data_IF_123313575911
#
_entry.id   IF_123313575911
#
_cell.length_a   1.000
_cell.length_b   1.000
_cell.length_c   1.000
_cell.angle_alpha   90.00
_cell.angle_beta   90.00
_cell.angle_gamma   90.00
#
_symmetry.space_group_name_H-M   'P 1'
#
loop_
_entity.id
_entity.type
_entity.pdbx_description
1 polymer ?
#
# COMPACT_ATOMS: atom_id res chain seq x y z
N UNK A 1 42.39 19.27 20.51
CA UNK A 1 41.56 18.28 20.82
C UNK A 1 40.23 19.15 20.51
N UNK A 2 39.37 18.65 19.54
CA UNK A 2 38.14 19.05 19.37
C UNK A 2 37.11 17.85 19.08
N UNK A 3 36.70 16.90 19.89
CA UNK A 3 35.98 16.11 19.46
C UNK A 3 35.03 16.06 21.02
N UNK A 4 34.01 16.56 21.46
CA UNK A 4 32.63 15.42 21.26
C UNK A 4 31.20 16.30 20.65
N UNK A 5 31.25 17.03 20.08
CA UNK A 5 30.16 17.93 19.66
C UNK A 5 29.56 17.19 18.64
N UNK A 6 29.75 16.41 17.64
CA UNK A 6 29.18 15.53 16.42
C UNK A 6 28.01 14.88 16.80
N UNK A 7 28.94 14.12 18.07
CA UNK A 7 27.88 12.81 18.43
C UNK A 7 26.54 12.94 19.15
N UNK A 8 26.48 14.34 19.83
CA UNK A 8 25.56 14.69 20.07
C UNK A 8 23.88 15.47 19.16
N UNK A 9 24.89 16.03 17.93
CA UNK A 9 23.80 16.21 16.81
C UNK A 9 23.36 15.33 15.84
N UNK A 10 24.23 13.99 15.91
CA UNK A 10 23.54 12.74 15.06
C UNK A 10 22.71 12.25 15.74
N UNK A 11 22.27 11.96 17.42
CA UNK A 11 21.37 11.65 17.80
C UNK A 11 19.94 12.14 18.09
N UNK A 12 19.97 13.76 17.64
CA UNK A 12 18.52 14.87 17.82
C UNK A 12 18.11 14.62 16.49
N UNK A 13 18.63 14.31 15.31
CA UNK A 13 18.31 14.39 13.98
C UNK A 13 18.12 13.15 13.65
N UNK A 14 18.70 12.20 14.08
CA UNK A 14 17.86 10.60 13.69
C UNK A 14 17.21 10.22 14.13
N UNK A 15 16.62 10.78 16.10
CA UNK A 15 15.01 10.56 16.27
C UNK A 15 14.12 11.56 16.14
N UNK A 16 14.25 12.56 15.20
CA UNK A 16 13.78 13.43 14.34
C UNK A 16 13.02 12.09 13.14
N UNK A 17 14.22 11.75 12.33
CA UNK A 17 13.90 10.98 11.04
C UNK A 17 13.40 9.44 10.67
N UNK A 18 13.49 9.07 12.35
CA UNK A 18 12.49 7.72 12.60
C UNK A 18 11.57 7.61 12.71
N UNK A 19 10.90 9.04 13.86
CA UNK A 19 9.60 9.20 14.46
C UNK A 19 8.73 9.67 13.18
N UNK A 20 9.74 10.67 12.32
CA UNK A 20 8.85 11.26 10.70
C UNK A 20 8.81 9.71 9.75
N UNK A 21 9.91 8.97 9.72
CA UNK A 21 9.87 7.70 8.64
C UNK A 21 8.21 7.30 9.23
N UNK A 22 8.78 6.57 10.67
CA UNK A 22 6.95 5.84 10.96
C UNK A 22 5.70 6.62 10.71
N UNK A 23 5.82 7.63 11.48
CA UNK A 23 4.37 8.52 10.73
C UNK A 23 4.28 8.56 9.88
N UNK A 24 5.02 9.12 8.70
CA UNK A 24 4.84 8.75 7.24
C UNK A 24 4.55 7.29 6.79
N UNK A 25 5.09 6.11 6.84
CA UNK A 25 4.87 4.86 6.75
C UNK A 25 3.14 4.70 7.29
N UNK A 26 2.85 5.15 8.49
CA UNK A 26 1.65 4.61 8.75
C UNK A 26 0.59 5.47 8.25
N UNK A 27 0.88 6.74 7.90
CA UNK A 27 -0.08 7.43 7.09
C UNK A 27 -0.47 7.34 5.54
N UNK A 28 0.71 7.06 5.12
CA UNK A 28 0.90 6.65 3.34
C UNK A 28 0.33 5.18 3.24
N UNK A 29 0.32 3.86 4.02
CA UNK A 29 -0.31 3.05 3.97
C UNK A 29 -1.47 3.14 4.66
N UNK A 30 -1.87 3.50 5.57
CA UNK A 30 -3.44 3.24 6.19
C UNK A 30 -4.12 4.28 5.36
N UNK A 31 -3.77 5.86 5.36
CA UNK A 31 -4.83 6.47 5.08
C UNK A 31 -5.07 6.68 3.24
N UNK A 32 -3.62 6.71 2.62
CA UNK A 32 -3.35 6.11 1.54
C UNK A 32 -3.74 5.10 0.55
N UNK A 33 -3.11 4.24 1.49
CA UNK A 33 -3.25 2.93 0.90
C UNK A 33 -1.81 2.43 -0.20
N UNK A 34 -1.06 2.75 -0.36
CA UNK A 34 0.22 3.32 -0.48
C UNK A 34 0.83 1.57 -0.27
N UNK A 35 1.44 0.96 -1.26
CA UNK A 35 2.62 -0.32 -1.11
C UNK A 35 3.41 0.42 -0.68
N UNK A 36 4.45 -0.55 0.28
CA UNK A 36 5.62 -0.80 1.05
C UNK A 36 6.63 0.19 -0.28
N UNK A 37 6.52 -0.44 -1.32
CA UNK A 37 7.94 0.25 -2.37
C UNK A 37 7.13 1.66 -2.86
N UNK A 38 6.20 2.20 -3.03
CA UNK A 38 5.55 2.99 -3.21
C UNK A 38 6.69 4.08 -1.80
N UNK A 39 6.24 3.95 -0.82
CA UNK A 39 6.65 4.25 0.82
C UNK A 39 7.85 4.72 0.40
N UNK A 40 8.38 3.21 0.15
CA UNK A 40 10.17 3.33 0.12
C UNK A 40 10.53 4.31 -0.80
N UNK A 41 10.27 4.55 -1.82
CA UNK A 41 10.47 5.36 -2.87
C UNK A 41 10.19 6.72 -1.94
N UNK A 42 9.27 7.33 -1.38
CA UNK A 42 9.05 8.59 -1.09
C UNK A 42 9.85 9.04 -0.07
N UNK A 43 10.39 7.82 1.25
CA UNK A 43 11.38 7.97 2.22
C UNK A 43 12.54 8.53 1.75
N UNK A 44 13.41 7.76 0.47
CA UNK A 44 14.65 7.95 -0.24
C UNK A 44 14.46 9.48 -0.97
N UNK A 45 13.54 10.15 -1.74
CA UNK A 45 13.33 11.22 -2.20
C UNK A 45 13.15 12.65 -0.96
N UNK A 46 12.78 11.82 0.09
CA UNK A 46 13.20 12.91 1.25
C UNK A 46 14.21 12.87 2.10
N UNK A 47 14.95 12.36 1.56
CA UNK A 47 16.64 11.97 2.43
C UNK A 47 17.04 11.28 2.94
N UNK A 48 16.28 10.32 3.73
CA UNK A 48 15.97 9.31 4.89
C UNK A 48 16.91 7.89 4.06
N UNK A 49 17.90 7.76 5.24
CA UNK A 49 18.58 6.90 4.34
C UNK A 49 18.13 5.27 4.68
N UNK A 50 18.58 4.22 3.44
CA UNK A 50 17.91 2.86 4.42
C UNK A 50 17.74 2.71 4.78
N UNK A 51 18.98 2.17 6.25
CA UNK A 51 18.03 1.59 7.37
C UNK A 51 16.78 2.03 8.25
N UNK A 52 17.25 3.66 8.01
CA UNK A 52 15.52 3.98 8.50
C UNK A 52 14.64 3.86 8.27
N UNK A 53 14.94 3.99 6.57
CA UNK A 53 13.49 3.64 6.08
C UNK A 53 12.84 2.18 5.88
N UNK A 54 14.15 1.19 6.16
CA UNK A 54 13.56 0.01 6.43
C UNK A 54 13.22 -0.70 7.38
N UNK A 55 13.53 0.09 8.49
CA UNK A 55 13.05 -0.14 10.28
C UNK A 55 11.56 0.41 9.62
N UNK A 56 11.20 1.69 9.30
CA UNK A 56 10.03 2.01 9.63
C UNK A 56 9.25 1.53 8.69
N UNK A 57 9.19 0.82 7.54
CA UNK A 57 8.70 0.15 6.28
C UNK A 57 8.38 -1.60 7.10
N UNK A 58 9.09 -1.58 8.29
CA UNK A 58 9.15 -2.49 9.29
C UNK A 58 8.06 -3.22 9.90
N UNK A 59 7.00 -2.17 9.67
CA UNK A 59 5.28 -1.92 10.51
C UNK A 59 4.77 -2.29 9.93
N UNK A 60 4.71 -2.40 8.21
CA UNK A 60 3.92 -2.98 7.79
C UNK A 60 4.59 -4.17 7.01
N UNK A 61 3.36 -5.65 7.80
CA UNK A 61 4.09 -6.68 6.85
C UNK A 61 3.20 -7.02 5.88
N UNK A 62 3.61 -8.07 5.58
CA UNK A 62 3.07 -8.66 4.07
C UNK A 62 1.57 -9.40 4.22
N UNK A 63 0.93 -9.40 5.33
CA UNK A 63 -0.57 -9.71 5.08
C UNK A 63 -1.07 -8.50 4.97
N UNK A 64 -0.69 -7.44 6.00
CA UNK A 64 -1.18 -5.95 6.10
C UNK A 64 -1.14 -5.48 4.66
N UNK A 65 0.37 -5.49 3.94
CA UNK A 65 0.17 -5.08 2.54
C UNK A 65 -0.58 -5.78 1.59
N UNK A 66 -0.93 -7.50 1.77
CA UNK A 66 -1.80 -7.41 0.88
C UNK A 66 -3.15 -7.25 0.75
N UNK A 67 -3.80 -7.36 2.37
CA UNK A 67 -5.32 -6.95 2.98
C UNK A 67 -5.43 -5.35 2.09
N UNK A 68 -4.49 -4.62 2.43
CA UNK A 68 -4.84 -3.60 1.73
C UNK A 68 -5.22 -3.45 0.49
N UNK A 69 -4.14 -4.10 -0.53
CA UNK A 69 -4.41 -4.18 -1.79
C UNK A 69 -6.06 -5.02 -2.29
N UNK A 70 -6.08 -5.96 -1.34
CA UNK A 70 -7.67 -6.68 -1.22
C UNK A 70 -8.84 -5.52 -0.95
N UNK A 71 -8.93 -4.86 -0.06
CA UNK A 71 -9.63 -3.80 0.08
C UNK A 71 -9.55 -2.42 -1.20
N UNK A 72 -8.43 -2.32 -1.66
CA UNK A 72 -8.43 -1.54 -2.88
C UNK A 72 -9.11 -1.43 -3.70
N UNK A 73 -8.89 -3.26 -4.21
CA UNK A 73 -9.46 -3.70 -5.23
C UNK A 73 -10.97 -4.22 -5.40
N UNK A 74 -11.67 -4.45 -4.03
CA UNK A 74 -12.63 -4.12 -3.83
C UNK A 74 -13.45 -2.88 -3.93
N UNK A 75 -12.68 -2.07 -3.02
CA UNK A 75 -13.18 -0.70 -3.15
C UNK A 75 -13.83 -0.46 -4.41
N UNK A 76 -12.32 -0.60 -5.73
CA UNK A 76 -12.37 -0.34 -6.76
C UNK A 76 -13.34 -1.22 -7.26
N UNK A 77 -13.45 -2.52 -7.44
CA UNK A 77 -14.79 -2.76 -8.24
C UNK A 77 -16.34 -2.83 -7.70
N UNK A 78 -16.21 -2.30 -6.83
CA UNK A 78 -17.71 -1.32 -6.18
C UNK A 78 -18.41 -0.69 -7.36
N UNK A 79 -17.17 0.50 -7.34
CA UNK A 79 -17.26 1.33 -7.72
C UNK A 79 -17.31 1.71 -9.69
N UNK A 80 -17.05 -0.03 -10.00
CA UNK A 80 -17.02 0.57 -11.06
C UNK A 80 -18.55 -0.92 -11.42
N UNK A 81 -19.54 -0.94 -10.45
CA UNK A 81 -20.26 -2.54 -10.97
C UNK A 81 -21.22 -1.99 -12.02
N UNK A 82 -21.93 -2.79 -13.05
CA UNK A 82 -22.24 -2.28 -14.36
C UNK A 82 -21.89 -1.57 -15.33
N UNK A 83 -20.34 -2.10 -15.11
CA UNK A 83 -19.81 -1.94 -16.26
C UNK A 83 -18.92 -2.90 -16.81
N UNK A 84 -18.64 -3.66 -18.00
CA UNK A 84 -18.07 -4.74 -19.02
C UNK A 84 -16.90 -5.37 -18.19
N UNK A 85 -16.56 -6.61 -17.87
CA UNK A 85 -15.55 -6.69 -16.50
C UNK A 85 -14.50 -6.92 -17.35
N UNK A 86 -13.81 -6.83 -18.45
CA UNK A 86 -12.32 -6.19 -19.13
C UNK A 86 -12.04 -4.64 -18.24
N UNK A 87 -13.05 -3.56 -18.66
CA UNK A 87 -13.15 -2.57 -18.18
C UNK A 87 -13.21 -2.54 -16.58
N UNK A 88 -13.72 -3.51 -15.66
CA UNK A 88 -13.35 -3.59 -14.07
C UNK A 88 -12.39 -4.09 -14.12
N UNK A 89 -11.60 -5.00 -14.64
CA UNK A 89 -10.24 -5.50 -14.36
C UNK A 89 -9.18 -3.98 -14.71
N UNK A 90 -9.39 -3.79 -15.59
CA UNK A 90 -8.45 -2.55 -16.24
C UNK A 90 -8.37 -1.52 -14.92
N UNK A 91 -9.45 -0.94 -14.65
CA UNK A 91 -9.75 0.38 -13.87
C UNK A 91 -9.33 -0.31 -12.69
N UNK A 92 -9.51 -1.60 -12.02
CA UNK A 92 -8.91 -1.81 -10.97
C UNK A 92 -7.35 -2.30 -10.56
N UNK A 93 -6.92 -2.78 -11.62
CA UNK A 93 -5.63 -3.21 -11.81
C UNK A 93 -4.75 -1.21 -11.87
N UNK A 94 -5.36 -1.03 -12.56
CA UNK A 94 -4.33 0.55 -12.96
C UNK A 94 -4.87 1.00 -11.93
N UNK A 95 -5.80 1.11 -10.93
CA UNK A 95 -5.39 2.05 -9.61
C UNK A 95 -4.46 1.10 -9.04
N UNK A 96 -4.65 -0.41 -8.19
CA UNK A 96 -3.50 -0.84 -7.81
C UNK A 96 -2.20 -0.03 -7.76
N UNK A 97 -1.82 0.04 -9.24
CA UNK A 97 -0.53 0.54 -9.96
C UNK A 97 -0.36 1.90 -9.49
N UNK A 98 -1.52 2.60 -9.66
CA UNK A 98 -0.86 4.14 -8.95
C UNK A 98 -0.32 3.70 -7.45
N UNK A 99 -0.80 2.86 -6.53
CA UNK A 99 -0.19 3.26 -5.16
C UNK A 99 0.88 2.27 -4.96
N UNK A 100 1.42 1.50 -6.03
CA UNK A 100 2.75 1.14 -6.70
C UNK A 100 2.59 -0.45 -6.42
N UNK A 101 1.79 -0.94 -5.83
CA UNK A 101 1.54 -2.53 -6.01
C UNK A 101 2.36 -3.04 -7.51
N UNK A 102 2.91 -4.33 -7.52
CA UNK A 102 3.42 -4.60 -8.54
C UNK A 102 2.27 -4.88 -9.25
N UNK A 103 2.42 -5.34 -11.03
CA UNK A 103 1.98 -5.85 -11.58
C UNK A 103 0.99 -7.26 -11.16
N UNK A 104 1.76 -8.29 -11.00
CA UNK A 104 1.18 -9.35 -10.75
C UNK A 104 0.17 -9.36 -9.37
N UNK A 105 0.38 -8.77 -8.02
CA UNK A 105 -0.29 -8.25 -7.15
C UNK A 105 -1.11 -8.14 -7.43
N UNK A 106 -0.95 -6.73 -8.37
CA UNK A 106 -2.50 -5.67 -8.64
C UNK A 106 -3.97 -6.41 -9.58
N UNK A 107 -2.89 -7.35 -10.14
CA UNK A 107 -3.99 -8.73 -11.48
C UNK A 107 -4.70 -9.22 -10.43
N UNK A 108 -3.66 -10.27 -9.74
CA UNK A 108 -3.84 -11.63 -8.94
C UNK A 108 -5.36 -10.86 -8.09
N UNK A 109 -5.03 -9.76 -7.17
CA UNK A 109 -5.84 -9.60 -6.07
C UNK A 109 -7.51 -9.29 -6.86
N UNK A 110 -7.19 -8.66 -7.55
CA UNK A 110 -7.97 -7.66 -8.79
C UNK A 110 -9.43 -9.08 -9.49
N UNK A 111 -8.52 -10.31 -9.82
CA UNK A 111 -8.96 -11.11 -10.74
C UNK A 111 -9.84 -12.30 -8.84
N UNK A 112 -9.09 -12.37 -8.21
CA UNK A 112 -9.60 -12.97 -6.54
C UNK A 112 -10.98 -12.24 -6.09
N UNK A 113 -10.86 -11.18 -6.10
CA UNK A 113 -11.58 -9.99 -5.70
C UNK A 113 -13.20 -10.57 -6.49
N UNK A 114 -12.99 -9.93 -7.71
CA UNK A 114 -14.18 -10.71 -8.96
C UNK A 114 -14.20 -12.05 -9.37
N UNK A 115 -13.53 -12.57 -8.88
CA UNK A 115 -14.67 -14.22 -8.88
C UNK A 115 -15.21 -14.02 -7.60
N UNK A 116 -14.69 -13.70 -6.42
CA UNK A 116 -15.75 -13.80 -5.05
C UNK A 116 -16.76 -12.64 -5.63
N UNK A 117 -16.75 -11.97 -5.90
CA UNK A 117 -18.12 -11.27 -6.37
C UNK A 117 -19.09 -11.87 -7.24
N UNK A 118 -18.65 -12.40 -7.95
CA UNK A 118 -19.30 -13.50 -9.13
C UNK A 118 -19.87 -14.75 -8.45
N UNK A 119 -18.89 -15.45 -7.71
CA UNK A 119 -19.79 -16.63 -7.62
C UNK A 119 -20.31 -16.54 -5.75
N UNK A 120 -20.62 -14.76 -5.31
CA UNK A 120 -21.67 -14.72 -4.36
C UNK A 120 -22.99 -14.37 -4.86
N UNK A 121 -22.63 -14.12 -6.42
CA UNK A 121 -24.29 -13.47 -6.63
C UNK A 121 -25.29 -14.17 -7.15
N UNK A 122 -24.50 -15.47 -7.53
CA UNK A 122 -25.36 -17.02 -7.75
C UNK A 122 -25.71 -17.46 -6.70
N UNK A 123 -26.20 -16.97 -5.79
CA UNK A 123 -27.00 -17.28 -4.58
C UNK A 123 -28.46 -16.72 -4.15
N UNK A 124 -28.88 -15.62 -5.43
CA UNK A 124 -30.28 -15.11 -4.58
C UNK A 124 -31.48 -15.04 -6.20
N UNK A 125 -31.50 -15.82 -6.65
CA UNK A 125 -32.81 -15.83 -7.11
C UNK A 125 -33.21 -17.32 -7.93
N UNK A 126 -34.49 -17.67 -7.01
CA UNK A 126 -35.18 -18.69 -6.80
C UNK A 126 -35.65 -19.04 -5.80
N UNK A 127 -37.12 -18.99 -5.49
CA UNK A 127 -38.32 -19.00 -6.78
C UNK A 127 -39.87 -18.75 -6.34
N UNK A 128 -40.08 -17.68 -7.39
CA UNK A 128 -41.40 -17.61 -7.62
C UNK A 128 -41.48 -17.15 -8.90
#
# INVERSE_FOLDING_TARGET
MVEPLLDRFEDVGLVDDASYAEMLVRTRHGERGLSRRAIATELRRRGLDDETAAAALGQVDDDSEAEAAHELARARLRRTAGLDRDVRIRRAVGALARKGYSPSLAFEVVQRELDREEGGDGGADGPW
#
